data_IF_449219554675
#
_entry.id   IF_449219554675
#
_cell.length_a   1.000
_cell.length_b   1.000
_cell.length_c   1.000
_cell.angle_alpha   90.00
_cell.angle_beta   90.00
_cell.angle_gamma   90.00
#
_symmetry.space_group_name_H-M   'P 1'
#
loop_
_entity.id
_entity.type
_entity.pdbx_description
1 polymer ?
#
# COMPACT_ATOMS: atom_id res chain seq x y z
N UNK A 1 22.15 -2.33 -9.79
CA UNK A 1 20.71 -3.64 -9.36
C UNK A 1 21.14 -3.67 -8.35
N UNK A 2 19.67 -3.30 -7.29
CA UNK A 2 19.07 -3.73 -6.51
C UNK A 2 19.18 -5.41 -6.30
N UNK A 3 19.85 -6.04 -5.51
CA UNK A 3 19.74 -7.98 -5.04
C UNK A 3 18.52 -8.07 -4.43
N UNK A 4 17.84 -8.84 -5.03
CA UNK A 4 16.09 -9.51 -4.73
C UNK A 4 16.42 -10.04 -3.51
N UNK A 5 15.43 -8.84 -2.33
CA UNK A 5 15.65 -9.53 -1.05
C UNK A 5 15.29 -10.83 -0.86
N UNK A 6 14.52 -11.81 -1.45
CA UNK A 6 14.33 -13.12 -1.25
C UNK A 6 16.04 -13.51 -1.30
N UNK A 7 16.60 -13.40 -2.51
CA UNK A 7 17.87 -14.05 -2.44
C UNK A 7 18.87 -13.66 -1.43
N UNK A 8 18.71 -12.43 -0.49
CA UNK A 8 20.12 -12.23 0.02
C UNK A 8 19.79 -12.16 1.52
N UNK A 9 18.55 -12.25 2.07
CA UNK A 9 18.08 -11.91 3.21
C UNK A 9 17.20 -13.34 3.40
N UNK A 10 16.30 -14.11 3.12
CA UNK A 10 15.34 -14.99 3.15
C UNK A 10 15.52 -15.75 3.22
N UNK A 11 16.33 -16.41 1.76
CA UNK A 11 16.92 -17.85 1.58
C UNK A 11 17.81 -18.26 2.56
N UNK A 12 18.78 -17.43 2.88
CA UNK A 12 20.17 -18.03 4.00
C UNK A 12 19.54 -18.34 4.85
N UNK A 13 18.29 -17.63 6.08
CA UNK A 13 17.51 -18.08 6.92
C UNK A 13 16.85 -19.24 6.69
N UNK A 14 16.46 -19.29 5.70
CA UNK A 14 15.24 -20.54 4.98
C UNK A 14 15.50 -22.11 5.12
N UNK A 15 17.65 -21.77 4.84
CA UNK A 15 18.19 -23.29 4.48
C UNK A 15 18.81 -23.31 5.57
N UNK A 16 18.37 -22.28 6.89
CA UNK A 16 19.29 -22.77 8.12
C UNK A 16 18.04 -23.27 9.24
N UNK A 17 16.96 -23.32 9.05
CA UNK A 17 15.72 -23.46 9.43
C UNK A 17 14.69 -24.11 9.04
N UNK A 18 14.72 -25.58 9.54
CA UNK A 18 13.48 -26.05 8.55
C UNK A 18 12.11 -26.19 8.77
N UNK A 19 11.54 -25.61 9.78
CA UNK A 19 10.38 -25.26 9.40
C UNK A 19 10.11 -23.98 8.23
N UNK A 20 11.39 -23.13 8.13
CA UNK A 20 10.83 -21.68 7.15
C UNK A 20 11.61 -22.53 6.06
N UNK A 21 12.13 -23.20 6.02
CA UNK A 21 12.41 -24.10 4.96
C UNK A 21 11.03 -24.98 4.19
N UNK A 22 10.28 -25.31 4.62
CA UNK A 22 8.95 -26.25 4.24
C UNK A 22 8.13 -25.14 3.77
N UNK A 23 8.08 -23.81 4.67
CA UNK A 23 6.65 -23.03 4.36
C UNK A 23 7.14 -22.39 2.91
N UNK A 24 8.65 -22.15 2.68
CA UNK A 24 8.90 -21.04 1.94
C UNK A 24 9.28 -21.98 0.28
N UNK A 25 9.15 -23.45 0.66
CA UNK A 25 8.78 -24.54 -0.54
C UNK A 25 7.00 -24.42 -0.76
N UNK A 26 6.51 -24.56 0.27
CA UNK A 26 4.93 -24.34 -0.23
C UNK A 26 4.57 -23.16 -0.93
N UNK A 27 5.20 -22.07 -0.20
CA UNK A 27 4.50 -20.62 -0.90
C UNK A 27 5.26 -21.20 -2.37
N UNK A 28 6.43 -21.30 -2.96
CA UNK A 28 6.73 -21.82 -4.30
C UNK A 28 5.52 -22.66 -4.85
N UNK A 29 5.50 -23.64 -4.54
CA UNK A 29 4.84 -24.56 -4.88
C UNK A 29 3.15 -23.91 -5.10
N UNK A 30 2.50 -22.95 -4.52
CA UNK A 30 1.69 -22.57 -3.88
C UNK A 30 1.39 -21.55 -5.35
N UNK A 31 2.82 -20.84 -5.80
CA UNK A 31 2.70 -19.89 -6.71
C UNK A 31 2.72 -20.39 -8.27
N UNK A 32 3.29 -21.64 -8.21
CA UNK A 32 2.80 -22.41 -9.75
C UNK A 32 1.66 -23.20 -9.97
N UNK A 33 1.25 -23.42 -8.62
CA UNK A 33 -0.23 -24.09 -8.60
C UNK A 33 -1.39 -22.84 -9.14
N UNK A 34 -1.85 -21.74 -8.77
CA UNK A 34 -2.07 -20.95 -8.92
C UNK A 34 -2.51 -20.44 -10.28
N UNK A 35 -0.94 -20.30 -11.15
CA UNK A 35 -0.86 -20.59 -12.24
C UNK A 35 -1.23 -21.43 -12.92
N UNK A 36 -1.51 -22.66 -13.19
CA UNK A 36 -1.80 -23.86 -13.76
C UNK A 36 -3.04 -23.81 -12.98
N UNK A 37 -3.71 -23.39 -12.40
CA UNK A 37 -5.45 -23.68 -12.38
C UNK A 37 -5.56 -24.78 -11.99
N UNK A 38 -5.30 -25.53 -11.44
CA UNK A 38 -5.67 -27.19 -11.25
C UNK A 38 -5.98 -27.48 -9.90
N UNK A 39 -5.96 -26.43 -9.04
CA UNK A 39 -6.17 -27.05 -7.29
C UNK A 39 -4.48 -27.11 -6.79
N UNK A 40 -4.65 -27.47 -5.36
CA UNK A 40 -3.48 -26.94 -4.84
C UNK A 40 -2.82 -28.50 -4.44
N UNK A 41 -2.63 -29.89 -4.66
CA UNK A 41 -2.35 -31.18 -4.10
C UNK A 41 -0.79 -30.90 -3.83
N UNK A 42 0.07 -30.10 -4.28
CA UNK A 42 0.96 -30.26 -3.76
C UNK A 42 1.47 -29.28 -2.38
N UNK A 43 0.85 -28.11 -3.02
CA UNK A 43 0.86 -27.17 -1.50
C UNK A 43 0.42 -27.65 -0.17
N UNK A 44 -1.41 -28.75 -0.84
CA UNK A 44 -1.89 -29.30 0.08
C UNK A 44 -1.14 -30.39 0.79
N UNK A 45 0.25 -31.28 0.32
CA UNK A 45 0.76 -32.08 0.70
C UNK A 45 1.58 -31.36 1.39
N UNK A 46 2.57 -29.90 1.44
CA UNK A 46 3.73 -29.52 2.09
C UNK A 46 3.00 -28.81 3.28
N UNK A 47 1.46 -28.61 3.55
CA UNK A 47 0.90 -27.99 4.46
C UNK A 47 1.24 -28.98 5.68
N UNK A 48 0.67 -30.33 5.72
CA UNK A 48 0.53 -31.36 7.07
C UNK A 48 2.05 -31.67 7.20
N UNK A 49 3.38 -31.40 6.78
CA UNK A 49 4.60 -31.38 7.62
C UNK A 49 4.80 -29.77 7.86
N UNK A 50 4.39 -28.92 7.08
CA UNK A 50 4.77 -27.29 8.10
C UNK A 50 3.97 -27.21 9.10
N UNK A 51 3.27 -27.52 9.28
CA UNK A 51 2.07 -27.30 10.35
C UNK A 51 2.48 -27.99 11.53
N UNK A 52 3.00 -29.51 11.17
CA UNK A 52 3.58 -30.19 11.96
C UNK A 52 4.71 -30.04 12.80
N UNK A 53 5.64 -28.99 11.71
CA UNK A 53 6.96 -28.65 12.63
C UNK A 53 6.65 -27.53 13.15
N UNK A 54 5.36 -26.56 12.75
CA UNK A 54 5.48 -25.56 13.77
C UNK A 54 4.72 -25.55 14.48
N UNK A 55 3.90 -26.30 14.88
CA UNK A 55 3.35 -27.14 15.93
C UNK A 55 4.34 -27.26 17.07
N UNK A 56 5.29 -28.26 16.72
CA UNK A 56 6.80 -28.92 17.10
C UNK A 56 7.56 -27.74 18.19
N UNK A 57 7.26 -26.37 17.24
CA UNK A 57 8.11 -25.38 17.64
C UNK A 57 7.21 -24.78 18.73
N UNK A 58 6.04 -24.33 18.68
CA UNK A 58 5.58 -23.77 19.47
C UNK A 58 4.75 -24.28 20.92
N UNK A 59 5.36 -26.01 20.77
CA UNK A 59 5.26 -26.55 22.30
C UNK A 59 6.76 -26.84 23.13
N UNK A 60 7.66 -25.96 22.23
CA UNK A 60 9.00 -25.95 22.73
C UNK A 60 9.06 -24.49 23.06
N UNK A 61 9.43 -24.46 24.41
CA UNK A 61 9.57 -22.73 24.98
C UNK A 61 10.69 -21.78 24.44
N UNK A 62 12.02 -22.69 23.86
CA UNK A 62 13.09 -22.54 23.20
C UNK A 62 13.20 -22.21 21.83
N UNK A 63 12.03 -22.39 21.03
CA UNK A 63 11.40 -22.14 20.09
C UNK A 63 10.61 -21.58 19.87
N UNK A 64 9.45 -21.68 20.29
CA UNK A 64 8.13 -20.87 20.26
C UNK A 64 8.27 -19.51 19.62
N UNK A 65 9.58 -18.62 20.10
CA UNK A 65 9.41 -17.45 20.25
C UNK A 65 10.53 -16.79 19.61
N UNK A 66 10.97 -17.69 18.78
CA UNK A 66 12.31 -17.47 17.54
C UNK A 66 11.81 -16.55 16.67
N UNK A 67 12.27 -16.18 15.44
CA UNK A 67 11.80 -15.00 14.35
C UNK A 67 11.62 -16.01 13.36
N UNK A 68 12.17 -17.15 13.19
CA UNK A 68 12.09 -18.36 11.99
C UNK A 68 10.54 -18.71 12.31
N UNK A 69 10.07 -19.00 13.60
CA UNK A 69 8.69 -19.18 13.96
C UNK A 69 7.45 -18.48 13.81
N UNK A 70 8.21 -17.06 13.65
CA UNK A 70 6.73 -16.15 13.64
C UNK A 70 6.72 -16.16 12.19
N UNK A 71 8.01 -15.62 11.29
CA UNK A 71 8.08 -15.86 9.76
C UNK A 71 7.61 -17.24 9.37
N UNK A 72 7.14 -18.30 9.90
CA UNK A 72 6.92 -19.89 9.68
C UNK A 72 5.18 -19.38 9.79
N UNK A 73 4.87 -18.76 10.73
CA UNK A 73 2.99 -18.65 11.92
C UNK A 73 2.80 -17.54 10.22
N UNK A 74 3.45 -16.26 10.06
CA UNK A 74 3.09 -15.40 9.04
C UNK A 74 3.54 -15.64 7.42
N UNK A 75 3.90 -16.65 7.09
CA UNK A 75 3.95 -17.36 5.79
C UNK A 75 2.92 -18.55 5.61
N UNK A 76 2.58 -19.08 6.55
CA UNK A 76 1.42 -19.99 6.96
C UNK A 76 -0.10 -19.28 6.42
N UNK A 77 -0.07 -18.04 7.01
CA UNK A 77 -1.18 -17.31 6.95
C UNK A 77 -1.60 -16.65 5.16
N UNK A 78 -0.54 -16.28 4.45
CA UNK A 78 -0.35 -16.10 3.17
C UNK A 78 -0.87 -17.24 2.60
N UNK A 79 -0.30 -18.49 2.72
CA UNK A 79 -0.60 -19.37 1.81
C UNK A 79 -2.07 -20.49 2.36
N UNK A 80 -2.62 -20.16 3.00
CA UNK A 80 -4.06 -20.46 3.53
C UNK A 80 -4.54 -19.02 2.64
N UNK A 81 -4.36 -17.59 2.87
CA UNK A 81 -5.10 -17.08 2.47
C UNK A 81 -5.06 -17.37 0.44
N UNK A 82 -4.09 -17.48 0.00
CA UNK A 82 -4.03 -17.89 -1.34
C UNK A 82 -4.59 -18.91 -2.04
N UNK A 83 -5.26 -19.88 -1.52
CA UNK A 83 -5.76 -21.24 -1.52
C UNK A 83 -7.20 -20.50 -0.85
N UNK A 84 -7.45 -19.56 -0.47
CA UNK A 84 -8.93 -18.62 0.32
C UNK A 84 -9.51 -19.03 1.07
N UNK A 85 -8.46 -19.84 2.18
CA UNK A 85 -9.14 -20.34 3.51
C UNK A 85 -8.92 -19.15 4.38
N UNK A 86 -9.93 -17.91 4.54
CA UNK A 86 -9.61 -17.02 5.18
C UNK A 86 -9.81 -17.35 6.60
N UNK A 87 -10.37 -18.47 7.22
CA UNK A 87 -10.72 -18.24 8.17
C UNK A 87 -9.29 -19.05 9.58
N UNK A 88 -8.73 -20.10 8.58
CA UNK A 88 -7.37 -20.66 8.82
C UNK A 88 -6.26 -19.41 8.66
N UNK A 89 -6.27 -18.60 7.65
CA UNK A 89 -5.45 -17.78 7.46
C UNK A 89 -5.27 -16.59 8.94
N UNK A 90 -6.84 -15.99 8.74
CA UNK A 90 -7.00 -15.15 10.57
C UNK A 90 -6.58 -16.11 11.72
N UNK A 91 -6.76 -17.20 12.00
CA UNK A 91 -6.16 -17.81 12.87
C UNK A 91 -4.64 -18.14 12.52
N UNK A 92 -3.79 -17.83 11.80
CA UNK A 92 -2.58 -17.70 12.14
C UNK A 92 -2.08 -16.12 12.36
N UNK A 93 -3.20 -15.49 11.72
CA UNK A 93 -2.54 -13.51 11.61
C UNK A 93 -2.56 -13.50 13.51
N UNK A 94 -3.90 -14.14 13.66
CA UNK A 94 -3.96 -13.70 15.48
C UNK A 94 -3.08 -14.91 15.96
N UNK A 95 -2.38 -15.77 16.07
CA UNK A 95 -1.17 -16.54 16.28
C UNK A 95 -0.17 -15.66 16.07
N UNK A 96 0.40 -15.11 14.75
CA UNK A 96 1.72 -14.44 15.29
C UNK A 96 1.69 -12.83 15.91
N UNK A 97 0.47 -12.08 16.00
CA UNK A 97 0.39 -11.43 16.36
C UNK A 97 0.57 -11.32 18.02
N UNK A 98 0.34 -12.35 18.99
CA UNK A 98 0.44 -12.96 19.83
C UNK A 98 1.77 -13.20 20.45
N UNK A 99 2.32 -13.89 19.27
CA UNK A 99 3.91 -13.86 19.73
C UNK A 99 4.73 -12.65 19.83
N UNK A 100 4.18 -11.96 19.00
CA UNK A 100 4.78 -10.18 18.02
C UNK A 100 4.51 -9.49 20.18
N UNK A 101 2.94 -10.07 20.56
CA UNK A 101 3.17 -9.58 21.93
C UNK A 101 3.75 -9.74 23.14
N UNK A 102 3.93 -11.17 22.96
CA UNK A 102 5.18 -11.79 24.08
C UNK A 102 6.89 -11.09 24.08
N UNK A 103 7.01 -10.63 22.58
CA UNK A 103 8.18 -10.13 22.13
C UNK A 103 8.29 -8.86 22.59
N UNK A 104 7.53 -7.72 22.95
CA UNK A 104 6.89 -6.77 23.47
C UNK A 104 6.80 -6.04 22.80
N UNK A 105 6.16 -6.11 21.47
CA UNK A 105 5.03 -5.38 20.24
C UNK A 105 5.97 -5.44 19.17
N UNK A 106 5.27 -5.00 17.87
CA UNK A 106 6.03 -4.88 16.64
C UNK A 106 7.81 -3.97 16.69
N UNK A 107 7.16 -2.74 17.53
CA UNK A 107 8.70 -1.63 17.21
C UNK A 107 9.68 -2.62 18.06
N UNK A 108 9.73 -2.99 18.95
CA UNK A 108 10.91 -4.42 20.08
C UNK A 108 11.12 -5.46 18.92
N UNK A 109 10.03 -5.71 17.93
CA UNK A 109 10.09 -6.78 16.80
C UNK A 109 11.37 -6.51 15.79
N UNK A 110 10.77 -4.96 15.54
CA UNK A 110 12.21 -4.41 14.19
C UNK A 110 13.37 -3.88 14.97
N UNK A 111 13.70 -3.82 16.33
CA UNK A 111 14.96 -3.37 16.50
C UNK A 111 15.81 -5.10 16.90
N UNK A 112 15.20 -5.36 17.29
CA UNK A 112 15.73 -7.64 17.30
C UNK A 112 16.06 -8.32 15.88
N UNK A 113 15.22 -7.99 14.83
CA UNK A 113 14.91 -8.93 13.65
C UNK A 113 13.95 -7.98 12.67
N UNK A 114 14.74 -7.02 12.01
CA UNK A 114 14.10 -5.96 10.98
C UNK A 114 13.32 -6.91 9.73
N UNK A 115 14.07 -8.18 9.58
CA UNK A 115 12.97 -9.14 8.57
C UNK A 115 11.79 -9.47 9.13
N UNK A 116 12.12 -9.91 9.86
CA UNK A 116 10.82 -10.42 10.63
C UNK A 116 9.66 -9.58 11.34
N UNK A 117 9.99 -8.61 11.62
CA UNK A 117 8.90 -7.57 11.84
C UNK A 117 8.59 -7.06 10.52
N UNK A 118 9.05 -7.13 9.22
CA UNK A 118 8.82 -6.31 7.88
C UNK A 118 7.48 -7.76 7.41
N UNK A 119 7.95 -9.05 7.82
CA UNK A 119 7.22 -9.54 7.06
C UNK A 119 6.03 -9.86 8.25
N UNK A 120 5.80 -9.96 9.44
CA UNK A 120 4.75 -10.08 10.42
C UNK A 120 3.46 -8.34 9.85
N UNK A 121 4.49 -7.27 9.74
CA UNK A 121 3.56 -6.06 9.64
C UNK A 121 2.60 -5.98 8.24
N UNK A 122 3.48 -6.73 7.40
CA UNK A 122 2.97 -6.79 5.95
C UNK A 122 1.99 -7.63 5.20
N UNK A 123 2.42 -8.59 5.95
CA UNK A 123 1.96 -9.88 5.67
C UNK A 123 0.23 -10.12 6.32
N UNK A 124 -0.13 -9.81 7.14
CA UNK A 124 -1.09 -9.56 8.13
C UNK A 124 -1.67 -8.82 8.06
N UNK A 125 -1.01 -7.59 7.11
CA UNK A 125 -2.11 -6.52 6.22
C UNK A 125 -2.60 -6.85 4.98
N UNK A 126 -2.08 -7.42 4.80
CA UNK A 126 -2.07 -8.02 3.00
C UNK A 126 -3.81 -8.90 3.31
N UNK A 127 -2.78 -10.07 3.84
CA UNK A 127 -3.96 -11.18 3.96
C UNK A 127 -4.77 -10.85 5.04
N UNK A 128 -5.02 -9.84 5.89
CA UNK A 128 -6.39 -9.55 6.22
C UNK A 128 -7.29 -8.05 5.30
N UNK A 129 -6.77 -7.51 4.59
CA UNK A 129 -7.13 -6.71 3.49
C UNK A 129 -7.03 -5.44 4.84
N UNK A 130 -6.62 -4.92 5.29
CA UNK A 130 -6.26 -4.04 7.08
C UNK A 130 -5.39 -4.23 7.80
N UNK A 131 -5.10 -3.25 8.10
CA UNK A 131 -4.18 -2.69 9.25
C UNK A 131 -4.05 -3.78 10.21
N UNK A 132 -3.26 -4.22 10.65
CA UNK A 132 -3.40 -5.26 12.13
C UNK A 132 -2.13 -4.71 13.18
N UNK A 133 -1.71 -3.59 12.68
CA UNK A 133 -0.88 -3.04 13.67
C UNK A 133 -1.65 -1.49 13.92
N UNK A 134 -1.18 -1.29 15.41
CA UNK A 134 -1.06 0.52 15.10
C UNK A 134 0.21 1.20 14.89
N UNK A 135 0.09 2.59 13.87
CA UNK A 135 1.52 3.26 13.87
C UNK A 135 2.05 4.09 14.87
N UNK A 136 3.42 4.48 15.03
CA UNK A 136 3.53 5.19 15.68
C UNK A 136 2.99 6.53 15.30
N UNK A 137 3.37 7.36 16.37
CA UNK A 137 2.52 8.86 16.38
C UNK A 137 4.02 9.63 15.50
N UNK A 138 3.06 11.04 15.03
CA UNK A 138 4.79 12.06 14.55
C UNK A 138 6.16 12.21 15.67
N UNK A 139 5.07 12.22 17.04
CA UNK A 139 6.38 12.01 18.10
C UNK A 139 7.12 11.28 17.93
N UNK A 140 6.90 9.97 17.04
CA UNK A 140 7.84 8.59 17.29
C UNK A 140 7.00 7.94 18.52
N UNK A 141 5.86 8.48 19.66
CA UNK A 141 5.56 7.74 20.27
C UNK A 141 4.56 6.74 20.24
N UNK A 142 4.04 5.77 21.08
CA UNK A 142 3.25 4.65 20.89
C UNK A 142 4.13 2.76 20.84
N UNK A 143 3.37 1.94 20.53
CA UNK A 143 3.92 0.83 20.46
C UNK A 143 3.90 -0.01 19.01
N UNK A 144 3.53 0.80 17.80
CA UNK A 144 3.24 0.53 16.85
C UNK A 144 4.02 0.34 15.83
N UNK A 145 3.92 0.24 14.34
CA UNK A 145 4.87 0.48 13.68
C UNK A 145 5.54 1.60 13.52
N UNK A 146 6.98 1.87 13.78
CA UNK A 146 7.93 2.82 13.55
C UNK A 146 8.40 3.23 12.17
N UNK A 147 7.60 4.68 12.11
CA UNK A 147 8.05 5.63 10.46
C UNK A 147 9.91 5.59 10.50
N UNK A 148 10.09 5.47 9.02
CA UNK A 148 11.33 5.82 8.70
C UNK A 148 12.38 7.25 9.32
N UNK A 149 13.50 7.06 9.37
CA UNK A 149 14.27 8.02 9.82
C UNK A 149 13.66 9.53 8.88
N UNK A 150 13.40 9.30 7.36
CA UNK A 150 13.41 10.21 6.39
C UNK A 150 12.14 10.86 7.07
N UNK A 151 10.78 10.35 7.05
CA UNK A 151 9.54 10.66 7.81
C UNK A 151 9.92 11.64 8.78
N UNK A 152 10.87 11.30 9.83
CA UNK A 152 10.96 12.19 11.38
C UNK A 152 11.95 13.49 10.34
N UNK A 153 12.57 13.58 9.69
CA UNK A 153 13.19 14.35 8.97
C UNK A 153 12.60 15.41 8.52
N UNK A 154 11.45 14.76 7.07
CA UNK A 154 10.35 15.37 6.22
C UNK A 154 9.92 16.42 7.83
N UNK A 155 9.22 15.93 8.85
CA UNK A 155 8.88 16.89 9.84
C UNK A 155 9.77 18.37 10.24
N UNK A 156 11.08 18.17 10.68
CA UNK A 156 11.61 19.30 10.97
C UNK A 156 11.90 20.37 10.24
N UNK A 157 11.67 20.12 9.13
CA UNK A 157 11.94 20.92 7.69
C UNK A 157 11.02 21.77 7.38
N UNK A 158 9.73 21.35 8.34
CA UNK A 158 8.40 22.17 7.81
C UNK A 158 8.42 23.33 9.11
N UNK A 159 9.37 23.69 10.09
CA UNK A 159 9.06 24.49 10.77
C UNK A 159 10.11 25.52 9.98
N UNK A 160 10.81 25.07 9.07
CA UNK A 160 11.57 26.02 8.47
C UNK A 160 11.48 26.55 7.29
N UNK A 161 10.76 25.76 6.19
CA UNK A 161 10.27 25.99 5.11
C UNK A 161 8.71 25.68 4.99
N UNK A 162 8.45 26.88 4.66
CA UNK A 162 6.76 26.43 4.56
C UNK A 162 6.92 26.37 3.28
N UNK A 163 6.90 25.41 2.65
CA UNK A 163 6.57 24.35 1.12
C UNK A 163 4.77 24.80 0.63
N UNK A 164 5.08 25.72 0.09
CA UNK A 164 3.50 26.21 -0.29
C UNK A 164 3.17 25.21 -1.22
N UNK A 165 2.52 24.20 -0.82
CA UNK A 165 1.51 23.56 -1.90
C UNK A 165 0.33 24.26 -2.47
N UNK A 166 0.84 23.88 -3.92
CA UNK A 166 0.02 24.96 -4.81
C UNK A 166 -0.94 25.16 -4.36
N UNK A 167 -1.77 25.90 -4.76
CA UNK A 167 -3.07 27.26 -4.80
C UNK A 167 -4.73 26.18 -4.93
N UNK A 168 -4.15 24.95 -5.46
CA UNK A 168 -5.21 24.02 -6.25
C UNK A 168 -5.11 23.09 -4.67
N UNK A 169 -4.77 22.99 -3.73
CA UNK A 169 -4.76 21.99 -2.64
C UNK A 169 -5.39 22.52 -1.63
N UNK A 170 -4.93 24.37 -1.49
CA UNK A 170 -5.53 25.06 -0.27
C UNK A 170 -6.81 25.25 -0.59
N UNK A 171 -7.49 25.52 -1.91
CA UNK A 171 -8.78 25.71 -2.20
C UNK A 171 -9.82 24.50 -2.22
N UNK A 172 -9.53 23.45 -1.73
CA UNK A 172 -10.12 21.97 -1.82
C UNK A 172 -10.18 21.82 0.15
N UNK A 173 -9.19 22.39 0.99
CA UNK A 173 -9.44 22.45 2.28
C UNK A 173 -9.48 21.48 3.10
N UNK A 174 -8.20 20.51 1.94
CA UNK A 174 -7.80 19.29 2.77
C UNK A 174 -7.52 19.21 4.44
N UNK A 175 -7.95 17.71 4.98
CA UNK A 175 -7.86 17.79 6.36
C UNK A 175 -6.39 17.61 6.24
N UNK A 176 -6.13 18.68 7.73
CA UNK A 176 -5.25 18.61 8.39
C UNK A 176 -3.67 17.50 8.38
N UNK A 177 -4.48 15.92 8.97
CA UNK A 177 -3.45 14.83 9.13
C UNK A 177 -3.21 14.34 7.53
N UNK A 178 -4.67 14.56 6.30
CA UNK A 178 -3.97 14.56 4.97
C UNK A 178 -2.68 14.98 4.74
N UNK A 179 -3.05 16.84 4.76
CA UNK A 179 -1.91 17.98 4.23
C UNK A 179 -0.45 17.50 4.75
N UNK A 180 -0.49 16.58 6.27
CA UNK A 180 0.84 16.11 6.94
C UNK A 180 1.28 15.11 6.22
N UNK A 181 0.58 14.15 6.03
CA UNK A 181 0.92 13.17 5.17
C UNK A 181 1.41 13.33 3.80
N UNK A 182 0.83 13.75 2.99
CA UNK A 182 1.06 14.18 1.73
C UNK A 182 2.76 15.19 1.76
N UNK A 183 2.97 16.17 2.50
CA UNK A 183 3.89 17.07 2.50
C UNK A 183 5.09 16.20 2.95
N UNK A 184 5.13 15.59 3.87
CA UNK A 184 6.40 14.51 4.05
C UNK A 184 6.62 13.34 3.12
N UNK A 185 5.52 13.33 2.17
CA UNK A 185 5.91 12.29 1.02
C UNK A 185 6.12 12.91 0.15
N UNK A 186 5.85 14.12 -0.36
CA UNK A 186 6.34 14.70 -1.68
C UNK A 186 8.18 15.32 -0.80
N UNK A 187 8.02 15.76 0.36
CA UNK A 187 9.79 15.64 0.93
C UNK A 187 10.59 14.54 0.33
N UNK A 188 10.09 13.49 1.11
CA UNK A 188 11.01 12.12 0.52
C UNK A 188 10.98 11.79 -0.35
N UNK A 189 9.52 11.83 -1.50
CA UNK A 189 9.36 11.40 -2.69
C UNK A 189 10.29 12.36 -4.46
N UNK A 190 10.10 13.49 -3.99
CA UNK A 190 10.45 14.68 -4.63
C UNK A 190 11.73 15.19 -4.41
N UNK A 191 11.98 15.83 -3.23
CA UNK A 191 13.09 15.98 -2.68
C UNK A 191 14.29 15.16 -2.27
N UNK A 192 15.16 14.73 -3.59
CA UNK A 192 16.36 13.74 -3.43
C UNK A 192 17.27 13.83 -2.13
N UNK A 193 17.06 13.75 -1.06
CA UNK A 193 17.51 14.56 0.04
C UNK A 193 18.60 13.33 0.73
N UNK A 194 19.36 12.95 0.12
CA UNK A 194 20.64 12.45 -0.37
C UNK A 194 21.08 10.64 -0.99
N UNK A 195 19.69 10.33 -1.07
CA UNK A 195 20.01 8.86 -1.87
C UNK A 195 18.59 8.37 -2.39
N UNK A 196 18.87 7.82 -3.82
CA UNK A 196 17.20 7.06 -3.67
C UNK A 196 16.82 6.14 -2.98
N UNK A 197 15.84 6.02 -2.26
CA UNK A 197 15.43 5.20 -1.14
C UNK A 197 16.05 3.57 -1.49
N UNK A 198 15.90 2.89 -0.77
CA UNK A 198 17.01 1.23 -1.14
C UNK A 198 15.81 0.66 -0.89
N UNK A 199 15.28 -0.54 -1.29
CA UNK A 199 13.76 -1.24 -1.00
C UNK A 199 13.75 -1.57 -0.20
N UNK A 200 14.24 -1.83 0.87
CA UNK A 200 13.87 -1.62 2.31
C UNK A 200 13.17 -0.88 3.43
N UNK A 201 13.90 0.97 2.65
CA UNK A 201 13.74 1.59 3.02
C UNK A 201 12.35 2.38 2.36
N UNK A 202 12.45 1.90 1.36
CA UNK A 202 10.83 1.90 0.48
C UNK A 202 9.63 0.72 1.02
N UNK A 203 10.40 -0.31 1.33
CA UNK A 203 9.11 -1.24 1.83
C UNK A 203 8.58 -0.47 3.64
N UNK A 204 9.68 -0.28 4.29
CA UNK A 204 9.56 0.39 5.28
C UNK A 204 8.42 2.11 5.37
N UNK A 205 8.85 2.68 4.62
CA UNK A 205 7.45 3.76 4.15
C UNK A 205 6.33 3.36 3.72
N UNK A 206 5.92 2.69 3.04
CA UNK A 206 5.10 2.01 2.19
C UNK A 206 4.36 1.19 3.05
N UNK A 207 4.70 0.60 4.12
CA UNK A 207 4.22 -0.23 5.06
C UNK A 207 3.61 0.36 6.26
N UNK A 208 4.50 1.78 6.63
CA UNK A 208 4.06 2.59 7.47
C UNK A 208 2.76 3.39 7.41
N UNK A 209 3.08 4.01 5.86
CA UNK A 209 2.43 5.32 5.52
C UNK A 209 1.00 4.02 5.18
N UNK A 210 1.26 3.09 4.68
CA UNK A 210 -0.21 2.79 4.52
C UNK A 210 -1.25 1.94 5.37
N UNK A 211 -0.65 1.86 6.65
CA UNK A 211 -1.11 1.30 7.78
C UNK A 211 -1.60 2.69 8.39
N UNK A 212 -0.83 3.94 8.38
CA UNK A 212 -1.22 4.81 9.18
C UNK A 212 -2.52 5.31 8.32
N UNK A 213 -2.27 5.39 7.18
CA UNK A 213 -3.54 6.42 5.94
C UNK A 213 -5.01 5.21 6.15
N UNK A 214 -4.72 3.93 6.37
CA UNK A 214 -5.68 3.07 6.65
C UNK A 214 -6.37 3.13 8.19
N UNK A 215 -5.81 3.66 8.94
CA UNK A 215 -6.10 3.39 10.03
C UNK A 215 -6.62 4.75 10.95
N UNK A 216 -6.69 5.63 10.24
CA UNK A 216 -7.66 6.88 10.76
C UNK A 216 -8.72 6.79 10.09
N UNK A 217 -10.00 7.12 10.98
CA UNK A 217 -11.20 6.93 11.02
C UNK A 217 -11.43 8.09 9.84
N UNK A 218 -13.03 6.82 9.68
CA UNK A 218 -13.32 7.26 8.07
C UNK A 218 -13.83 9.15 8.40
N UNK A 219 -13.76 9.45 7.43
CA UNK A 219 -14.45 11.06 7.39
C UNK A 219 -15.78 11.04 6.96
N UNK A 220 -16.52 10.82 8.22
CA UNK A 220 -17.62 10.95 7.67
C UNK A 220 -19.06 12.34 8.32
N UNK A 221 -19.65 12.30 7.91
CA UNK A 221 -20.60 13.66 8.55
C UNK A 221 -20.87 13.91 9.56
N UNK A 222 -21.52 12.50 11.03
CA UNK A 222 -21.27 12.28 12.00
C UNK A 222 -19.73 12.41 12.78
N UNK A 223 -18.90 12.83 12.36
CA UNK A 223 -17.56 12.76 13.15
C UNK A 223 -16.85 14.46 12.04
N UNK A 224 -17.77 14.76 11.65
CA UNK A 224 -17.14 16.26 10.96
C UNK A 224 -17.48 17.37 11.52
N UNK A 225 -16.53 18.76 12.05
CA UNK A 225 -17.18 19.82 12.25
C UNK A 225 -18.16 20.03 11.89
N UNK A 226 -19.49 20.88 12.02
CA UNK A 226 -20.79 21.14 11.63
C UNK A 226 -20.06 21.90 9.69
N UNK A 227 -18.87 22.89 10.09
CA UNK A 227 -18.98 23.67 8.70
C UNK A 227 -18.12 22.79 7.85
N UNK A 228 -18.01 21.48 8.06
CA UNK A 228 -16.87 20.86 7.27
C UNK A 228 -17.96 20.44 5.43
N UNK A 229 -17.17 21.05 4.89
CA UNK A 229 -18.31 20.44 3.01
C UNK A 229 -18.05 19.29 2.74
N UNK A 230 -19.20 18.78 2.27
CA UNK A 230 -18.97 17.60 1.77
C UNK A 230 -17.76 16.90 0.60
N UNK A 231 -17.32 18.18 -0.16
CA UNK A 231 -16.63 18.37 -1.07
C UNK A 231 -15.09 18.15 -0.58
N UNK A 232 -14.68 18.97 0.36
CA UNK A 232 -13.68 18.36 1.26
C UNK A 232 -13.58 17.32 2.01
N UNK A 233 -14.44 16.33 2.19
CA UNK A 233 -14.17 15.57 2.93
C UNK A 233 -13.93 14.18 1.32
N UNK A 234 -14.70 14.73 0.32
CA UNK A 234 -14.64 13.48 -0.74
C UNK A 234 -13.14 13.91 -1.27
N UNK A 235 -12.70 14.98 -1.24
CA UNK A 235 -11.30 15.26 -1.78
C UNK A 235 -10.35 14.67 -0.89
N UNK A 236 -9.98 14.69 0.54
CA UNK A 236 -9.55 14.49 1.64
C UNK A 236 -9.65 12.60 1.31
N UNK A 237 -10.76 12.10 1.19
CA UNK A 237 -11.08 10.44 1.41
C UNK A 237 -10.25 9.84 -0.25
N UNK A 238 -10.63 10.84 -1.45
CA UNK A 238 -9.95 10.40 -2.71
C UNK A 238 -8.28 10.33 -2.47
N UNK A 239 -7.59 11.60 -2.07
CA UNK A 239 -5.85 11.24 -1.74
C UNK A 239 -5.66 10.58 -0.30
N UNK A 240 -6.26 10.51 0.38
CA UNK A 240 -5.96 9.24 1.43
C UNK A 240 -5.63 8.12 0.57
N UNK A 241 -6.92 7.24 -0.09
CA UNK A 241 -6.86 6.16 -0.84
C UNK A 241 -6.00 5.91 -2.22
N UNK A 242 -5.87 7.06 -2.81
CA UNK A 242 -5.12 7.45 -4.02
C UNK A 242 -3.63 7.11 -3.21
N UNK A 243 -2.97 7.63 -2.21
CA UNK A 243 -1.84 7.98 -1.39
C UNK A 243 -1.84 6.17 -1.46
N UNK A 244 -2.61 5.51 -0.72
CA UNK A 244 -2.34 4.23 -0.38
C UNK A 244 -2.41 3.39 -1.47
N UNK A 245 -3.45 3.37 -2.71
CA UNK A 245 -2.94 2.67 -3.90
C UNK A 245 -1.03 3.02 -4.30
N UNK A 246 -0.75 4.40 -4.76
CA UNK A 246 0.18 5.32 -5.11
C UNK A 246 1.64 4.17 -4.77
N UNK A 247 1.25 4.22 -3.19
CA UNK A 247 2.59 3.65 -2.04
C UNK A 247 2.64 2.19 -2.52
N UNK A 248 1.58 1.35 -2.70
CA UNK A 248 1.55 0.00 -3.39
C UNK A 248 2.01 -0.30 -4.74
N UNK A 249 2.41 0.71 -5.99
CA UNK A 249 2.38 0.44 -7.08
C UNK A 249 3.87 0.83 -6.94
N UNK A 250 4.31 2.33 -6.66
CA UNK A 250 5.37 2.36 -6.37
C UNK A 250 6.56 1.09 -5.54
N UNK A 251 5.90 0.59 -5.13
CA UNK A 251 6.72 -0.94 -4.27
C UNK A 251 6.74 -1.94 -4.75
N UNK A 252 5.61 -2.42 -5.43
CA UNK A 252 5.31 -3.38 -6.92
C UNK A 252 5.19 -4.02 -5.61
N UNK A 253 5.20 -5.41 -6.49
CA UNK A 253 4.35 -6.99 -5.51
C UNK A 253 6.12 -7.82 -5.78
N UNK A 254 7.11 -7.70 -4.73
CA UNK A 254 8.35 -8.63 -5.00
C UNK A 254 8.00 -9.77 -4.35
N UNK A 255 7.05 -10.04 -3.84
CA UNK A 255 6.62 -11.27 -2.22
C UNK A 255 5.30 -11.75 -2.18
N UNK A 256 4.58 -10.56 -2.32
CA UNK A 256 2.93 -11.44 -2.08
C UNK A 256 2.33 -10.22 -3.10
N UNK A 257 1.55 -10.87 -3.37
CA UNK A 257 0.73 -9.96 -4.39
C UNK A 257 -0.25 -8.77 -3.28
N UNK A 258 -0.69 -7.41 -3.87
CA UNK A 258 -1.55 -6.89 -3.18
C UNK A 258 -2.70 -6.62 -3.50
N UNK A 259 -3.16 -7.22 -4.52
CA UNK A 259 -4.30 -7.72 -5.32
C UNK A 259 -5.62 -7.22 -4.04
N UNK A 260 -5.90 -8.03 -3.33
CA UNK A 260 -6.98 -8.10 -2.29
C UNK A 260 -7.05 -6.34 -1.61
N UNK A 261 -5.96 -6.64 -1.09
CA UNK A 261 -5.96 -4.67 -0.36
C UNK A 261 -6.01 -3.80 -1.65
N UNK A 262 -5.29 -4.06 -2.61
CA UNK A 262 -5.26 -2.99 -3.67
C UNK A 262 -7.16 -2.61 -4.15
N UNK A 263 -7.36 -4.08 -4.32
CA UNK A 263 -9.56 -3.67 -4.55
C UNK A 263 -10.21 -3.59 -3.68
N UNK A 264 -9.92 -3.37 -2.47
CA UNK A 264 -10.28 -3.15 -1.37
C UNK A 264 -10.46 -1.76 -0.94
N UNK A 265 -9.24 -0.89 -1.27
CA UNK A 265 -8.82 0.69 -1.28
C UNK A 265 -9.43 1.35 -2.47
N UNK A 266 -9.70 0.66 -3.97
CA UNK A 266 -10.17 0.86 -5.03
C UNK A 266 -11.86 1.44 -5.07
N UNK A 267 -11.90 0.42 -4.12
CA UNK A 267 -13.61 0.45 -4.39
C UNK A 267 -13.81 1.73 -2.92
N UNK A 268 -13.39 2.05 -2.35
CA UNK A 268 -13.39 3.20 -1.47
C UNK A 268 -12.86 3.89 -2.44
N UNK A 269 -11.91 4.03 -3.15
CA UNK A 269 -11.65 5.17 -4.26
C UNK A 269 -12.39 5.58 -5.13
N UNK A 270 -12.69 4.93 -5.90
CA UNK A 270 -13.89 4.86 -6.33
C UNK A 270 -15.27 5.85 -6.43
N UNK A 271 -15.91 5.11 -4.91
CA UNK A 271 -17.21 5.98 -4.30
C UNK A 271 -16.47 7.22 -3.79
N UNK A 272 -15.40 7.80 -3.57
CA UNK A 272 -15.23 8.93 -3.23
C UNK A 272 -15.02 9.95 -4.03
N UNK A 273 -14.60 8.98 -5.38
CA UNK A 273 -14.22 10.28 -6.81
C UNK A 273 -15.40 10.46 -7.38
N UNK A 274 -16.43 10.09 -7.21
CA UNK A 274 -17.83 9.59 -7.72
C UNK A 274 -18.86 10.74 -6.90
N UNK A 275 -18.49 10.44 -5.15
CA UNK A 275 -19.27 11.69 -4.70
C UNK A 275 -18.62 13.14 -4.68
N UNK A 276 -16.98 13.19 -5.59
CA UNK A 276 -16.57 14.63 -5.26
C UNK A 276 -16.99 15.49 -6.85
N UNK A 277 -16.87 14.74 -7.82
CA UNK A 277 -17.26 14.90 -9.06
C UNK A 277 -18.76 15.43 -8.98
N UNK A 278 -19.90 14.62 -8.44
CA UNK A 278 -21.26 15.34 -8.21
C UNK A 278 -21.09 16.30 -7.56
N UNK A 279 -20.46 16.18 -6.54
CA UNK A 279 -20.43 17.68 -5.26
C UNK A 279 -19.94 18.91 -6.48
N UNK A 280 -18.91 18.74 -7.33
CA UNK A 280 -18.50 19.61 -7.83
C UNK A 280 -19.24 20.30 -8.55
N UNK A 281 -20.09 19.62 -9.58
CA UNK A 281 -21.13 19.91 -10.53
C UNK A 281 -22.32 20.53 -9.64
N UNK A 282 -22.71 20.30 -8.56
CA UNK A 282 -23.82 20.90 -8.08
C UNK A 282 -23.18 22.38 -7.72
N UNK A 283 -22.22 23.01 -7.59
CA UNK A 283 -21.69 23.60 -6.79
C UNK A 283 -20.97 24.80 -7.94
N UNK A 284 -20.95 24.71 -9.11
CA UNK A 284 -20.90 25.78 -10.03
C UNK A 284 -19.23 25.80 -10.25
N UNK A 285 -18.44 24.97 -9.42
CA UNK A 285 -16.60 25.35 -9.68
C UNK A 285 -16.23 24.51 -10.34
N UNK A 286 -15.13 25.54 -10.87
CA UNK A 286 -13.88 25.13 -12.02
C UNK A 286 -13.18 24.03 -11.24
N UNK A 287 -13.41 22.85 -10.52
CA UNK A 287 -12.42 21.81 -9.74
C UNK A 287 -12.42 20.84 -9.94
N UNK A 288 -13.57 20.95 -11.52
CA UNK A 288 -13.67 19.54 -12.20
C UNK A 288 -12.18 19.25 -13.27
N UNK A 289 -11.55 18.57 -13.20
CA UNK A 289 -10.13 18.05 -14.15
C UNK A 289 -9.40 18.94 -13.62
N UNK A 290 -9.40 18.85 -12.50
CA UNK A 290 -8.07 19.94 -11.20
C UNK A 290 -6.72 19.05 -11.36
N UNK A 291 -5.52 19.09 -10.99
CA UNK A 291 -4.21 18.01 -10.79
C UNK A 291 -4.95 16.79 -9.76
N UNK A 292 -5.69 16.97 -8.64
CA UNK A 292 -6.54 16.08 -8.07
C UNK A 292 -7.04 14.97 -8.70
N UNK A 293 -7.66 15.49 -9.69
CA UNK A 293 -8.58 14.74 -10.22
C UNK A 293 -7.76 13.82 -11.51
N UNK A 294 -6.46 14.46 -12.25
CA UNK A 294 -5.88 13.99 -12.70
C UNK A 294 -5.06 12.86 -12.22
N UNK A 295 -4.27 13.33 -11.07
CA UNK A 295 -3.13 12.48 -10.48
C UNK A 295 -4.12 10.77 -9.24
N UNK A 296 -5.34 11.26 -9.21
CA UNK A 296 -6.19 9.93 -8.56
C UNK A 296 -6.77 8.99 -9.70
N UNK A 297 -7.84 9.74 -10.75
CA UNK A 297 -7.65 8.83 -12.41
C UNK A 297 -6.25 7.80 -12.25
N UNK A 298 -5.51 8.96 -12.92
CA UNK A 298 -3.95 7.95 -13.07
C UNK A 298 -3.71 6.63 -12.04
N UNK A 299 -3.84 7.11 -11.09
CA UNK A 299 -3.23 6.03 -9.31
C UNK A 299 -4.24 4.86 -10.20
N UNK A 300 -5.54 5.36 -9.93
CA UNK A 300 -6.90 4.06 -10.31
C UNK A 300 -6.62 3.17 -11.61
N UNK A 301 -6.57 4.05 -12.61
CA UNK A 301 -5.62 3.72 -14.11
C UNK A 301 -4.94 2.37 -13.92
N UNK A 302 -3.69 2.61 -13.38
CA UNK A 302 -2.66 1.58 -13.14
C UNK A 302 -3.11 0.67 -12.07
N UNK A 303 -3.98 1.21 -11.10
CA UNK A 303 -4.07 0.22 -9.84
C UNK A 303 -5.43 -0.98 -10.46
N UNK A 304 -6.08 -0.29 -11.47
CA UNK A 304 -6.87 -1.64 -12.19
C UNK A 304 -6.28 -2.56 -13.30
N UNK A 305 -5.28 -1.59 -14.28
CA UNK A 305 -4.49 -2.45 -15.26
C UNK A 305 -4.84 -4.18 -14.80
N UNK A 306 -3.81 -4.05 -13.51
CA UNK A 306 -3.14 -5.49 -13.58
C UNK A 306 -3.97 -6.18 -12.50
N UNK A 307 -5.01 -5.86 -12.37
CA UNK A 307 -6.09 -6.98 -11.10
C UNK A 307 -7.33 -7.66 -11.60
N UNK A 308 -7.11 -7.85 -12.73
CA UNK A 308 -8.49 -8.49 -13.21
C UNK A 308 -9.70 -8.07 -13.35
N UNK A 309 -9.88 -6.04 -13.09
CA UNK A 309 -10.84 -5.39 -13.05
C UNK A 309 -11.30 -4.46 -14.50
N UNK A 310 -11.78 -5.60 -15.04
CA UNK A 310 -11.74 -5.01 -16.64
C UNK A 310 -12.89 -3.62 -16.70
N UNK A 311 -13.88 -3.60 -15.69
CA UNK A 311 -14.97 -2.87 -15.82
C UNK A 311 -14.28 -1.37 -14.67
N UNK A 312 -13.69 -1.57 -13.98
CA UNK A 312 -13.42 -0.39 -13.32
C UNK A 312 -12.02 0.05 -14.08
N UNK A 313 -11.49 -0.88 -14.70
CA UNK A 313 -10.40 -0.49 -15.94
C UNK A 313 -10.68 0.78 -17.22
N UNK A 314 -12.26 -0.05 -17.67
CA UNK A 314 -12.87 1.19 -18.86
C UNK A 314 -13.11 1.54 -18.07
N UNK A 315 -13.75 2.06 -16.71
CA UNK A 315 -14.44 3.07 -16.26
C UNK A 315 -13.74 4.21 -15.95
N UNK A 316 -12.53 3.83 -15.08
CA UNK A 316 -10.95 4.85 -15.01
C UNK A 316 -10.68 5.81 -16.40
N UNK A 317 -10.78 4.56 -17.19
CA UNK A 317 -10.23 5.60 -18.76
C UNK A 317 -10.98 6.07 -19.65
N UNK A 318 -12.62 5.86 -19.30
CA UNK A 318 -13.32 6.85 -19.55
C UNK A 318 -13.00 8.00 -19.05
N UNK A 319 -12.66 8.49 -17.85
CA UNK A 319 -12.73 9.67 -16.89
C UNK A 319 -11.24 10.29 -17.17
N UNK A 320 -10.26 9.41 -17.60
CA UNK A 320 -9.04 10.14 -18.07
C UNK A 320 -8.97 10.62 -19.83
N UNK A 321 -9.92 9.96 -20.02
CA UNK A 321 -10.56 10.41 -22.03
C UNK A 321 -11.44 12.31 -21.45
N UNK A 322 -11.83 12.23 -20.59
CA UNK A 322 -12.81 13.12 -20.51
C UNK A 322 -12.03 14.53 -19.75
N UNK A 323 -11.51 14.15 -18.58
CA UNK A 323 -10.32 14.82 -18.49
C UNK A 323 -9.44 15.38 -18.93
N UNK A 324 -8.72 14.78 -20.11
CA UNK A 324 -7.88 15.06 -20.76
C UNK A 324 -8.63 16.10 -22.25
N UNK A 325 -9.63 15.47 -22.78
CA UNK A 325 -10.38 16.76 -23.64
C UNK A 325 -10.58 17.85 -23.03
N UNK A 326 -11.32 17.77 -21.73
CA UNK A 326 -11.84 19.16 -21.10
C UNK A 326 -10.69 20.11 -20.76
N UNK A 327 -9.05 19.55 -20.64
CA UNK A 327 -7.94 20.22 -20.76
C UNK A 327 -7.07 21.18 -21.60
N UNK A 328 -7.50 19.83 -22.46
CA UNK A 328 -6.47 20.19 -23.37
C UNK A 328 -5.30 19.01 -23.62
N UNK A 329 -5.17 18.02 -22.80
CA UNK A 329 -4.21 16.80 -22.74
C UNK A 329 -3.60 16.39 -23.98
N UNK A 330 -2.57 16.20 -24.65
CA UNK A 330 -2.32 15.71 -25.75
C UNK A 330 -1.30 14.72 -25.56
N UNK A 331 -0.61 14.66 -24.76
CA UNK A 331 0.67 13.85 -24.62
C UNK A 331 1.48 13.99 -23.01
N UNK A 332 1.94 12.39 -22.60
CA UNK A 332 2.26 12.49 -21.50
C UNK A 332 2.79 13.49 -20.49
N UNK A 333 3.47 14.16 -21.19
CA UNK A 333 4.38 15.08 -20.52
C UNK A 333 3.35 15.97 -20.20
N UNK A 334 2.22 16.50 -20.80
CA UNK A 334 1.14 17.37 -20.04
C UNK A 334 0.68 16.77 -18.83
N UNK A 335 0.23 15.32 -19.02
CA UNK A 335 -0.24 14.83 -17.82
C UNK A 335 0.80 14.61 -16.52
N UNK A 336 2.22 14.61 -16.68
CA UNK A 336 3.26 14.23 -15.64
C UNK A 336 3.03 15.58 -14.75
N UNK A 337 3.09 17.08 -15.98
CA UNK A 337 3.16 17.77 -14.42
C UNK A 337 1.82 18.21 -13.96
N UNK A 338 0.43 17.65 -14.16
CA UNK A 338 -0.51 17.80 -12.87
C UNK A 338 -0.22 16.85 -12.09
N UNK A 339 0.72 15.50 -12.03
CA UNK A 339 1.00 14.28 -11.08
C UNK A 339 2.04 14.98 -10.35
N UNK A 340 3.41 15.80 -10.84
CA UNK A 340 3.84 16.36 -9.55
C UNK A 340 3.89 17.25 -8.65
N UNK A 341 2.50 18.13 -9.13
CA UNK A 341 1.44 18.84 -8.57
C UNK A 341 1.40 18.55 -7.01
N UNK A 342 0.64 16.99 -7.30
CA UNK A 342 0.20 16.37 -6.28
C UNK A 342 1.12 15.15 -5.49
N UNK A 343 1.88 14.44 -6.19
CA UNK A 343 2.51 13.67 -5.70
C UNK A 343 3.43 12.09 -7.14
N UNK A 344 4.61 12.78 -6.78
CA UNK A 344 5.29 12.00 -8.22
C UNK A 344 6.76 11.24 -7.96
N UNK A 345 7.14 10.01 -7.68
CA UNK A 345 8.65 9.36 -7.76
C UNK A 345 9.15 8.96 -8.92
N UNK A 346 9.93 9.56 -9.33
CA UNK A 346 10.59 8.86 -10.96
C UNK A 346 10.82 7.86 -10.38
N UNK A 347 10.22 6.87 -10.59
CA UNK A 347 10.60 5.43 -10.21
C UNK A 347 10.39 4.19 -11.56
N UNK A 348 11.09 3.23 -11.87
CA UNK A 348 10.52 2.14 -13.34
C UNK A 348 9.21 2.40 -13.53
N UNK A 349 8.01 2.45 -12.30
CA UNK A 349 6.75 2.28 -12.41
C UNK A 349 6.16 3.74 -13.63
N UNK A 350 6.78 4.57 -13.70
CA UNK A 350 6.55 5.29 -14.20
C UNK A 350 5.78 5.15 -15.80
N UNK A 351 6.63 3.68 -16.08
CA UNK A 351 6.24 3.46 -17.56
C UNK A 351 4.76 2.78 -17.39
N UNK A 352 4.09 2.03 -16.24
CA UNK A 352 2.97 2.13 -16.29
C UNK A 352 2.13 2.97 -16.62
N UNK A 353 2.47 4.13 -15.76
CA UNK A 353 1.50 5.40 -15.72
C UNK A 353 1.48 5.64 -16.97
N UNK A 354 2.30 5.65 -18.06
CA UNK A 354 2.40 6.58 -19.63
C UNK A 354 1.50 5.30 -20.73
N UNK A 355 1.68 4.06 -20.33
CA UNK A 355 1.21 3.15 -21.06
C UNK A 355 -0.40 3.50 -21.04
N UNK A 356 -1.06 3.53 -19.69
CA UNK A 356 -2.39 3.98 -19.06
C UNK A 356 -2.80 4.84 -20.19
N UNK A 357 -1.52 6.41 -20.14
CA UNK A 357 -2.39 7.58 -20.57
C UNK A 357 -1.92 7.12 -22.17
N UNK A 358 -1.17 6.51 -22.59
CA UNK A 358 -0.89 6.36 -24.29
C UNK A 358 -2.23 6.03 -24.66
N UNK A 359 -2.81 5.07 -24.04
CA UNK A 359 -3.85 3.73 -24.68
C UNK A 359 -4.99 5.02 -24.03
N UNK A 360 -5.22 5.93 -23.46
CA UNK A 360 -6.46 7.00 -23.01
C UNK A 360 -6.43 7.99 -24.12
N UNK A 361 -5.07 8.15 -25.09
CA UNK A 361 -4.69 9.04 -26.07
C UNK A 361 -5.65 8.35 -27.15
N UNK A 362 -4.72 7.50 -27.78
CA UNK A 362 -5.50 6.37 -28.94
C UNK A 362 -7.09 6.45 -28.86
N UNK A 363 -7.55 6.28 -27.54
CA UNK A 363 -9.24 5.99 -27.26
C UNK A 363 -9.82 7.34 -27.93
N UNK A 364 -9.26 8.42 -27.08
CA UNK A 364 -10.18 9.84 -27.35
C UNK A 364 -9.90 10.08 -28.80
N UNK A 365 -8.48 9.50 -29.72
CA UNK A 365 -8.82 9.72 -30.94
C UNK A 365 -9.19 9.51 -31.79
N UNK A 366 -10.16 8.39 -31.87
CA UNK A 366 -11.14 7.22 -32.63
C UNK A 366 -12.63 7.64 -31.89
N UNK A 367 -12.75 7.81 -30.67
CA UNK A 367 -14.11 8.70 -30.29
C UNK A 367 -14.54 9.81 -31.29
#
# INVERSE_FOLDING_TARGET
MASNPFIVSWWPLALADQALFHVSLQTASLYEELQAQKGFPISDLLMVDSIALVRRRIEDPSLAFRDETMDSVVTLAAIEHGKGNIEASKMHIEGVKRLVSIRGGIDELKRRSPLTARMVSWVSMLVMESPQFPTKDDAGDGDGISAIPQWQLASADAEGQHETLDTSLDTLKITPPMINILSRLRRILHLTWHSSLDNTQLHDLTCFVVHRLLLLPPLTDTNADADTNPVQLAASECLRYAIALYMLIIHGTTYYSHAGLANAILRQLRYHLVVLQAAAVASTTDYIHGPLDIWVISVGMVATASNGLERDHEWFMDQACASAAALGLSKWDDVVSHLQVILWARMPQEELFRQEWERAFVKMSVT
#
